data_IF_948219856118
#
_entry.id   IF_948219856118
#
_cell.length_a   1.000
_cell.length_b   1.000
_cell.length_c   1.000
_cell.angle_alpha   90.00
_cell.angle_beta   90.00
_cell.angle_gamma   90.00
#
_symmetry.space_group_name_H-M   'P 1'
#
loop_
_entity.id
_entity.type
_entity.pdbx_description
1 polymer ?
#
# COMPACT_ATOMS: atom_id res chain seq x y z
N UNK A 1 0.74 -17.60 2.05
CA UNK A 1 1.68 -17.37 1.47
C UNK A 1 3.04 -16.25 2.15
N UNK A 2 2.59 -15.01 2.06
CA UNK A 2 3.20 -14.08 3.26
C UNK A 2 3.62 -14.18 4.39
N UNK A 3 2.69 -14.54 5.42
CA UNK A 3 2.67 -15.28 6.83
C UNK A 3 3.88 -16.11 7.26
N UNK A 4 4.17 -17.26 5.89
CA UNK A 4 5.41 -18.15 5.67
C UNK A 4 6.44 -17.42 5.74
N UNK A 5 6.35 -16.32 4.90
CA UNK A 5 7.71 -15.68 4.46
C UNK A 5 8.07 -15.05 5.53
N UNK A 6 7.39 -14.33 6.34
CA UNK A 6 7.38 -13.45 7.36
C UNK A 6 7.96 -14.78 8.82
N UNK A 7 7.60 -15.57 8.63
CA UNK A 7 7.56 -16.62 9.96
C UNK A 7 9.02 -17.36 9.79
N UNK A 8 9.39 -17.57 8.40
CA UNK A 8 10.51 -18.29 7.98
C UNK A 8 12.04 -17.26 8.38
N UNK A 9 11.75 -15.82 8.43
CA UNK A 9 12.31 -15.21 8.66
C UNK A 9 12.86 -14.08 9.97
N UNK A 10 11.97 -15.15 11.34
CA UNK A 10 11.51 -14.57 12.44
C UNK A 10 12.68 -15.21 12.95
N UNK A 11 13.43 -14.13 14.13
CA UNK A 11 14.41 -14.44 14.55
C UNK A 11 15.80 -13.93 14.04
N UNK A 12 15.86 -13.74 12.83
CA UNK A 12 16.97 -13.94 11.41
C UNK A 12 17.55 -12.71 12.00
N UNK A 13 18.86 -12.62 12.36
CA UNK A 13 19.86 -11.36 12.60
C UNK A 13 20.66 -10.94 11.54
N UNK A 14 20.00 -9.84 10.39
CA UNK A 14 20.83 -9.37 9.09
C UNK A 14 20.97 -8.05 9.58
N UNK A 15 21.61 -7.64 8.87
CA UNK A 15 21.92 -6.23 8.29
C UNK A 15 22.02 -5.83 6.96
N UNK A 16 20.28 -5.31 6.26
CA UNK A 16 20.65 -5.26 5.10
C UNK A 16 21.33 -4.23 4.49
N UNK A 17 22.13 -4.07 3.51
CA UNK A 17 22.83 -3.24 2.60
C UNK A 17 22.68 -1.66 2.77
N UNK A 18 20.85 -2.25 1.66
CA UNK A 18 20.24 -0.94 1.87
C UNK A 18 19.16 -1.07 2.44
N UNK A 19 19.46 -0.05 3.37
CA UNK A 19 18.58 0.02 4.35
C UNK A 19 17.65 1.49 3.80
N UNK A 20 16.70 0.77 2.78
CA UNK A 20 15.66 1.65 3.12
C UNK A 20 15.00 1.93 3.97
N UNK A 21 15.79 3.33 4.54
CA UNK A 21 14.82 3.89 5.72
C UNK A 21 13.67 4.02 5.71
N UNK A 22 13.04 3.10 6.05
CA UNK A 22 11.64 2.67 6.10
C UNK A 22 11.56 3.01 4.78
N UNK A 23 11.01 1.37 3.83
CA UNK A 23 10.19 1.00 2.68
C UNK A 23 9.19 1.98 2.21
N UNK A 24 8.16 2.65 3.19
CA UNK A 24 7.52 3.79 3.21
C UNK A 24 8.17 4.61 4.71
N UNK A 25 7.82 6.06 3.50
CA UNK A 25 8.05 7.40 4.62
C UNK A 25 7.05 8.35 3.94
N UNK A 26 6.28 8.59 4.52
CA UNK A 26 4.84 9.17 3.89
C UNK A 26 4.98 10.38 3.70
N UNK A 27 5.89 11.25 5.35
CA UNK A 27 6.09 12.16 5.27
C UNK A 27 7.07 12.83 4.04
N UNK A 28 7.74 12.27 3.89
CA UNK A 28 9.02 12.37 2.46
C UNK A 28 7.87 12.49 1.17
N UNK A 29 6.87 11.49 0.84
CA UNK A 29 6.28 11.50 0.12
C UNK A 29 5.32 13.13 -0.40
N UNK A 30 4.48 13.18 0.33
CA UNK A 30 3.60 14.45 0.73
C UNK A 30 4.74 15.76 0.34
N UNK A 31 5.87 15.91 1.35
CA UNK A 31 6.71 16.60 0.73
C UNK A 31 7.14 16.76 -0.19
N UNK A 32 7.51 15.90 -0.88
CA UNK A 32 7.87 15.46 -2.75
C UNK A 32 6.15 16.34 -3.36
N UNK A 33 5.22 15.78 -2.94
CA UNK A 33 3.86 16.44 -3.84
C UNK A 33 4.13 17.81 -3.72
N UNK A 34 3.92 18.50 -2.30
CA UNK A 34 3.97 19.51 -1.96
C UNK A 34 4.99 20.47 -2.60
N UNK A 35 6.59 19.92 -3.03
CA UNK A 35 7.35 20.22 -3.74
C UNK A 35 7.31 20.70 -5.48
N UNK A 36 6.34 18.84 -6.00
CA UNK A 36 6.10 19.44 -7.20
C UNK A 36 4.97 20.31 -7.58
N UNK A 37 4.05 20.87 -6.45
CA UNK A 37 3.06 22.00 -6.55
C UNK A 37 3.89 23.19 -6.96
N UNK A 38 4.75 23.27 -6.65
CA UNK A 38 5.36 24.54 -6.15
C UNK A 38 6.43 25.00 -7.74
N UNK A 39 7.39 23.61 -7.74
CA UNK A 39 7.99 23.78 -9.30
C UNK A 39 7.73 23.45 -10.34
N UNK A 40 6.89 22.74 -10.48
CA UNK A 40 5.95 22.54 -11.88
C UNK A 40 4.53 23.26 -12.21
N UNK A 41 4.45 24.59 -11.62
CA UNK A 41 3.65 25.44 -12.25
C UNK A 41 2.92 25.78 -13.68
N UNK A 42 4.25 25.38 -14.41
CA UNK A 42 4.13 25.93 -16.04
C UNK A 42 3.56 24.37 -16.54
N UNK A 43 3.55 23.25 -15.81
CA UNK A 43 3.33 21.94 -16.36
C UNK A 43 2.33 21.87 -16.95
N UNK A 44 1.89 21.15 -18.35
CA UNK A 44 0.87 21.67 -19.14
C UNK A 44 -0.91 20.82 -18.51
N UNK A 45 -0.21 19.72 -17.59
CA UNK A 45 -1.31 19.18 -16.96
C UNK A 45 -1.50 19.70 -15.62
N UNK A 46 -0.99 20.82 -15.31
CA UNK A 46 -0.98 21.41 -13.66
C UNK A 46 -2.43 21.62 -13.23
N UNK A 47 -2.88 22.18 -14.06
CA UNK A 47 -4.67 22.47 -14.00
C UNK A 47 -5.25 21.31 -13.51
N UNK A 48 -4.84 20.29 -14.09
CA UNK A 48 -5.54 18.72 -13.27
C UNK A 48 -4.89 17.94 -12.49
N UNK A 49 -3.85 18.24 -12.20
CA UNK A 49 -3.41 17.67 -11.21
C UNK A 49 -3.44 18.47 -9.90
N UNK A 50 -3.49 19.69 -9.59
CA UNK A 50 -3.35 20.50 -8.91
C UNK A 50 -4.82 20.72 -7.74
N UNK A 51 -5.88 19.88 -8.35
CA UNK A 51 -6.82 19.65 -7.42
C UNK A 51 -7.08 18.55 -6.72
N UNK A 52 -6.43 17.37 -7.96
CA UNK A 52 -5.57 16.06 -7.27
C UNK A 52 -5.26 15.95 -6.07
N UNK A 53 -3.97 16.43 -6.13
CA UNK A 53 -2.92 17.29 -5.03
C UNK A 53 -3.87 17.13 -3.59
N UNK A 54 -4.52 18.54 -3.92
CA UNK A 54 -5.34 19.09 -2.61
C UNK A 54 -5.80 18.13 -2.32
N UNK A 55 -7.21 17.06 -2.67
CA UNK A 55 -7.41 15.71 -2.07
C UNK A 55 -6.65 15.12 -0.90
N UNK A 56 -5.68 14.98 -2.03
CA UNK A 56 -4.49 13.62 -1.41
C UNK A 56 -3.63 14.24 0.02
N UNK A 57 -3.87 15.84 -0.17
CA UNK A 57 -3.05 16.67 0.96
C UNK A 57 -3.49 16.45 2.21
N UNK A 58 -5.18 16.70 1.96
CA UNK A 58 -6.14 16.87 2.88
C UNK A 58 -6.55 15.29 3.49
N UNK A 59 -6.64 14.44 2.42
CA UNK A 59 -7.11 12.96 3.03
C UNK A 59 -5.46 12.76 4.20
N UNK A 60 -4.78 13.26 3.85
CA UNK A 60 -3.18 13.21 4.73
C UNK A 60 -3.19 13.83 5.83
N UNK A 61 -3.82 14.98 6.05
CA UNK A 61 -4.18 15.71 7.31
C UNK A 61 -4.99 14.57 8.35
N UNK A 62 -6.17 13.93 7.66
CA UNK A 62 -7.01 13.21 8.42
C UNK A 62 -5.93 11.53 8.65
N UNK A 63 -4.99 11.51 8.23
CA UNK A 63 -4.46 10.11 8.94
C UNK A 63 -4.08 10.01 10.40
N UNK A 64 -4.30 8.91 10.71
CA UNK A 64 -4.26 8.03 12.05
C UNK A 64 -2.76 7.95 12.68
N UNK A 65 -2.20 8.15 13.29
CA UNK A 65 -0.83 8.26 13.65
C UNK A 65 -0.47 7.14 14.18
N UNK A 66 -0.30 6.13 13.02
CA UNK A 66 0.26 4.39 13.76
C UNK A 66 1.25 4.38 15.07
N UNK A 67 0.64 3.55 15.53
CA UNK A 67 1.43 3.25 17.04
C UNK A 67 2.93 3.17 16.57
N UNK A 68 3.48 3.44 17.57
CA UNK A 68 5.17 2.87 17.06
C UNK A 68 5.00 1.29 17.57
N UNK A 69 5.79 0.67 16.53
CA UNK A 69 5.90 -0.92 17.08
C UNK A 69 7.33 -1.44 16.40
N UNK A 70 7.35 -2.76 16.93
CA UNK A 70 9.06 -2.91 16.69
C UNK A 70 9.28 -3.39 15.19
N UNK A 71 10.31 -3.15 14.36
CA UNK A 71 10.34 -3.50 13.19
C UNK A 71 10.01 -4.86 13.08
N UNK A 72 10.03 -5.27 12.35
CA UNK A 72 10.21 -7.08 11.25
C UNK A 72 10.92 -6.92 10.11
N UNK A 73 11.33 -8.06 9.91
CA UNK A 73 12.06 -8.57 8.54
C UNK A 73 10.58 -8.67 7.59
N UNK A 74 10.53 -7.64 6.64
CA UNK A 74 9.07 -7.97 5.94
C UNK A 74 9.18 -8.00 4.36
N UNK A 75 8.71 -8.33 3.44
CA UNK A 75 9.41 -7.84 1.83
C UNK A 75 9.16 -6.44 1.46
N UNK A 76 8.49 -6.05 2.27
CA UNK A 76 8.23 -4.27 1.43
C UNK A 76 7.81 -4.01 0.44
N UNK A 77 7.41 -4.63 -0.49
CA UNK A 77 6.43 -4.56 -1.77
C UNK A 77 5.71 -6.09 -2.02
N UNK A 78 4.83 -6.63 -0.71
CA UNK A 78 4.05 -7.34 -1.64
C UNK A 78 2.69 -7.43 -1.81
N UNK A 79 2.94 -6.77 -3.03
CA UNK A 79 1.77 -6.32 -4.01
C UNK A 79 1.41 -7.44 -4.89
N UNK A 80 -0.13 -8.02 -5.21
CA UNK A 80 -0.46 -9.12 -5.66
C UNK A 80 0.56 -10.07 -6.93
N UNK A 81 1.21 -9.02 -7.96
CA UNK A 81 1.70 -9.84 -8.47
C UNK A 81 2.91 -10.06 -8.29
N UNK A 82 3.42 -10.07 -6.75
CA UNK A 82 4.66 -10.24 -6.81
C UNK A 82 4.82 -11.79 -5.88
N UNK A 83 3.22 -12.46 -5.98
CA UNK A 83 2.82 -13.47 -5.63
C UNK A 83 2.48 -14.64 -6.66
N UNK A 84 3.54 -15.49 -7.07
CA UNK A 84 3.41 -16.48 -8.22
C UNK A 84 2.35 -17.79 -7.80
N UNK A 85 1.32 -17.69 -8.17
CA UNK A 85 0.26 -19.26 -8.19
C UNK A 85 0.31 -19.69 -9.23
N UNK A 86 0.23 -20.91 -8.41
CA UNK A 86 -0.05 -22.26 -9.56
C UNK A 86 -1.28 -22.13 -10.48
N UNK A 87 -1.27 -22.54 -11.53
CA UNK A 87 -2.74 -22.07 -12.32
C UNK A 87 -3.38 -23.22 -12.22
N UNK A 88 -2.96 -24.34 -12.05
CA UNK A 88 -4.02 -25.86 -11.73
C UNK A 88 -4.52 -25.54 -10.28
N UNK A 89 -3.63 -25.71 -9.16
CA UNK A 89 -4.47 -25.77 -8.25
C UNK A 89 -4.39 -24.42 -7.40
N UNK A 90 -4.44 -23.01 -8.05
CA UNK A 90 -4.05 -22.03 -7.15
C UNK A 90 -3.73 -21.59 -5.91
N UNK A 91 -2.41 -22.62 -5.44
CA UNK A 91 -1.58 -23.03 -4.38
C UNK A 91 -0.49 -21.70 -4.65
N UNK A 92 -0.39 -20.84 -3.88
CA UNK A 92 0.85 -19.73 -3.73
C UNK A 92 2.17 -20.64 -4.12
N UNK A 93 3.37 -20.44 -5.04
CA UNK A 93 4.20 -21.06 -5.21
C UNK A 93 5.39 -20.44 -4.66
N UNK A 94 5.76 -19.15 -4.79
CA UNK A 94 6.80 -18.13 -4.89
C UNK A 94 6.52 -16.71 -4.40
N UNK A 95 7.50 -16.02 -3.85
CA UNK A 95 7.03 -14.92 -3.83
C UNK A 95 8.54 -13.98 -4.30
N UNK A 96 8.18 -13.24 -5.23
CA UNK A 96 9.22 -12.38 -5.89
C UNK A 96 9.67 -11.38 -5.80
N UNK A 97 10.83 -10.19 -6.88
CA UNK A 97 10.72 -9.07 -6.14
C UNK A 97 11.66 -8.66 -4.94
N UNK A 98 12.82 -9.22 -4.49
CA UNK A 98 13.30 -9.25 -3.22
C UNK A 98 14.20 -8.31 -3.01
N UNK A 99 14.08 -7.02 -3.94
CA UNK A 99 14.67 -5.81 -3.91
C UNK A 99 14.58 -4.90 -2.63
N UNK A 100 13.34 -4.88 -2.31
CA UNK A 100 12.44 -4.27 -1.12
C UNK A 100 12.80 -5.00 0.31
N UNK A 101 13.21 -5.98 0.61
CA UNK A 101 13.35 -6.80 1.16
C UNK A 101 14.42 -6.27 3.10
N UNK A 102 13.58 -5.61 3.70
CA UNK A 102 14.09 -4.61 4.99
C UNK A 102 13.30 -4.80 6.41
N UNK A 103 13.93 -4.15 7.36
CA UNK A 103 12.84 -3.54 8.57
C UNK A 103 11.77 -2.82 7.95
N UNK A 104 10.56 -3.10 8.82
CA UNK A 104 9.46 -2.31 8.82
C UNK A 104 8.69 -2.38 10.24
N UNK A 105 7.65 -2.11 10.66
CA UNK A 105 6.64 -2.56 11.21
C UNK A 105 5.50 -3.22 10.06
N UNK A 106 5.21 -4.64 11.13
CA UNK A 106 4.76 -5.52 10.26
C UNK A 106 3.25 -5.04 9.35
N UNK A 107 2.27 -3.80 10.02
CA UNK A 107 0.65 -3.28 9.54
C UNK A 107 1.39 -2.49 8.42
N UNK A 108 2.48 -2.01 8.09
CA UNK A 108 3.02 -1.30 7.13
C UNK A 108 2.95 -1.93 5.74
N UNK A 109 3.78 -3.29 6.07
CA UNK A 109 3.60 -4.20 5.18
C UNK A 109 2.39 -4.98 4.61
N UNK A 110 1.36 -5.21 5.85
CA UNK A 110 -0.01 -6.05 5.53
C UNK A 110 -0.72 -4.29 5.00
N UNK A 111 -0.20 -3.28 5.41
CA UNK A 111 -0.86 -2.58 4.39
C UNK A 111 -0.98 -2.41 2.71
N UNK A 112 0.20 -2.49 2.60
CA UNK A 112 0.82 -2.57 0.99
C UNK A 112 0.27 -3.31 0.86
N UNK A 113 0.55 -5.03 1.53
CA UNK A 113 -0.64 -5.91 0.67
C UNK A 113 -2.25 -6.02 0.42
N UNK A 114 -2.54 -5.28 1.66
CA UNK A 114 -4.29 -5.17 1.56
C UNK A 114 -5.04 -3.95 0.30
N UNK A 115 -3.70 -2.94 0.42
CA UNK A 115 -3.86 -2.08 -0.73
C UNK A 115 -3.65 -2.51 -1.94
N UNK A 116 -3.00 -3.21 -2.39
CA UNK A 116 -2.94 -3.91 -3.65
C UNK A 116 -3.92 -5.19 -4.06
N UNK A 117 -4.11 -6.36 -2.70
CA UNK A 117 -5.09 -7.16 -2.83
C UNK A 117 -6.70 -6.93 -3.36
N UNK A 118 -6.99 -6.26 -2.01
CA UNK A 118 -8.71 -5.24 -2.19
C UNK A 118 -9.05 -4.84 -3.13
N UNK A 119 -8.31 -4.34 -3.96
CA UNK A 119 -8.39 -2.86 -4.94
C UNK A 119 -8.72 -3.90 -6.76
N UNK A 120 -10.28 -4.46 -6.57
CA UNK A 120 -10.14 -5.49 -8.01
C UNK A 120 -10.10 -4.79 -9.28
N UNK A 121 -9.85 -3.57 -9.53
CA UNK A 121 -9.78 -2.56 -10.72
C UNK A 121 -8.54 -2.51 -10.85
N UNK A 122 -7.56 -2.97 -10.10
CA UNK A 122 -5.98 -3.05 -10.26
C UNK A 122 -5.18 -1.59 -10.11
N UNK A 123 -4.41 -1.53 -10.13
CA UNK A 123 -3.40 0.14 -10.15
C UNK A 123 -3.71 1.17 -11.13
N UNK A 124 -4.07 0.79 -12.10
CA UNK A 124 -4.12 1.81 -13.71
C UNK A 124 -5.43 2.18 -13.78
N UNK A 125 -6.37 1.92 -12.69
CA UNK A 125 -7.54 2.58 -12.96
C UNK A 125 -8.57 3.66 -11.62
N UNK A 126 -9.41 4.82 -12.58
CA UNK A 126 -9.46 5.56 -11.52
C UNK A 126 -10.60 5.37 -10.58
N UNK A 127 -11.47 3.89 -10.85
CA UNK A 127 -12.71 3.57 -10.01
C UNK A 127 -11.72 2.62 -8.73
N UNK A 128 -10.84 2.82 -8.26
CA UNK A 128 -10.67 2.12 -6.77
C UNK A 128 -11.40 1.95 -5.74
N UNK A 129 -11.98 0.25 -5.52
CA UNK A 129 -13.13 -0.18 -4.39
C UNK A 129 -12.37 -1.04 -3.75
N UNK A 130 -12.37 -0.66 -2.10
CA UNK A 130 -11.43 -1.56 -1.70
C UNK A 130 -12.52 -2.67 -0.91
N UNK A 131 -12.45 -3.98 -1.61
CA UNK A 131 -12.75 -5.28 -1.13
C UNK A 131 -12.90 -5.64 0.12
N UNK A 132 -14.12 -5.70 1.40
CA UNK A 132 -13.93 -6.29 2.15
C UNK A 132 -14.03 -7.88 1.98
N UNK A 133 -14.39 -8.42 0.81
CA UNK A 133 -14.59 -9.46 0.67
C UNK A 133 -13.11 -10.62 0.79
N UNK A 134 -12.42 -9.03 -0.10
CA UNK A 134 -10.65 -9.75 -0.60
C UNK A 134 -9.98 -9.93 1.04
N UNK A 135 -10.21 -8.58 2.14
CA UNK A 135 -9.62 -8.27 2.89
C UNK A 135 -9.89 -9.20 4.25
N UNK A 136 -11.21 -9.77 4.00
CA UNK A 136 -11.51 -11.09 5.12
C UNK A 136 -10.64 -12.19 4.70
N UNK A 137 -10.64 -12.42 3.28
CA UNK A 137 -10.09 -13.78 2.87
C UNK A 137 -8.62 -13.85 3.33
N UNK A 138 -8.27 -12.32 2.69
CA UNK A 138 -6.50 -12.24 2.79
C UNK A 138 -5.93 -12.51 4.25
N UNK A 139 -6.67 -11.86 5.17
CA UNK A 139 -6.37 -11.70 6.58
C UNK A 139 -6.82 -12.70 7.33
N UNK A 140 -8.04 -13.84 7.31
CA UNK A 140 -7.58 -15.06 7.50
C UNK A 140 -6.95 -15.90 7.09
N UNK A 141 -6.76 -15.74 5.76
CA UNK A 141 -5.55 -16.73 5.66
C UNK A 141 -3.76 -16.43 6.12
N UNK A 142 -3.62 -15.10 6.46
CA UNK A 142 -2.70 -14.75 6.96
C UNK A 142 -2.74 -14.80 8.86
N UNK A 143 -3.85 -15.15 9.36
CA UNK A 143 -4.01 -15.49 10.36
C UNK A 143 -3.49 -17.08 11.22
N UNK A 144 -4.44 -17.38 9.82
CA UNK A 144 -4.22 -18.98 10.27
C UNK A 144 -3.18 -19.58 10.50
N UNK A 145 -1.77 -18.84 9.74
CA UNK A 145 -0.43 -19.29 9.73
C UNK A 145 0.46 -18.50 10.95
N UNK A 146 -0.08 -17.47 10.56
CA UNK A 146 0.71 -16.12 11.58
C UNK A 146 0.06 -16.21 13.45
N UNK A 147 -0.93 -16.90 13.64
CA UNK A 147 -1.44 -17.04 15.10
C UNK A 147 -0.30 -17.77 16.20
N UNK A 148 -0.40 -17.06 16.93
CA UNK A 148 1.08 -16.78 18.37
C UNK A 148 2.19 -16.23 17.81
N UNK A 149 2.50 -15.66 16.53
CA UNK A 149 3.23 -14.81 16.25
C UNK A 149 2.88 -13.50 16.08
N UNK A 150 1.34 -13.31 15.62
CA UNK A 150 1.30 -11.91 15.18
C UNK A 150 0.57 -11.05 16.64
N UNK A 151 0.64 -10.24 16.89
CA UNK A 151 0.13 -9.18 18.23
C UNK A 151 -0.85 -8.75 18.06
N UNK A 152 -1.77 -8.34 19.25
CA UNK A 152 -3.40 -7.74 18.83
C UNK A 152 -3.13 -6.48 18.79
N UNK A 153 -1.95 -5.81 19.00
CA UNK A 153 -2.01 -4.37 18.61
C UNK A 153 -1.48 -3.91 17.12
N UNK A 154 -0.35 -4.93 16.74
CA UNK A 154 -0.34 -4.92 14.69
C UNK A 154 -1.22 -5.66 14.44
N UNK A 155 -2.40 -6.05 14.74
CA UNK A 155 -3.63 -6.39 13.84
C UNK A 155 -4.27 -5.20 13.90
N UNK A 156 -4.82 -4.82 15.12
CA UNK A 156 -5.61 -3.40 14.86
C UNK A 156 -4.82 -1.82 14.17
N UNK A 157 -4.01 -2.16 14.29
CA UNK A 157 -3.02 -1.26 13.64
C UNK A 157 -3.42 -1.12 11.80
N UNK A 158 -3.62 -2.70 11.55
CA UNK A 158 -3.59 -2.92 10.05
C UNK A 158 -4.53 -1.81 8.75
N UNK A 159 -5.79 -1.36 9.57
CA UNK A 159 -6.57 -0.57 8.72
C UNK A 159 -6.31 0.66 8.53
N UNK A 160 -6.01 1.80 10.21
CA UNK A 160 -4.68 2.81 9.69
C UNK A 160 -3.29 2.69 8.86
N UNK A 161 -2.73 1.48 8.86
CA UNK A 161 -1.82 1.42 8.06
C UNK A 161 -2.52 1.20 6.46
N UNK A 162 -2.96 0.31 5.77
CA UNK A 162 -3.50 0.11 4.69
C UNK A 162 -3.96 2.15 4.20
N UNK A 163 -4.54 2.85 4.74
CA UNK A 163 -4.58 4.14 4.91
C UNK A 163 -3.63 4.67 4.44
N UNK A 164 -3.23 4.70 5.08
CA UNK A 164 -1.29 5.34 5.00
C UNK A 164 -1.15 4.59 3.72
N UNK A 165 -0.93 3.65 3.28
CA UNK A 165 0.11 3.16 2.27
C UNK A 165 -0.63 3.84 1.15
N UNK A 166 -2.03 3.67 0.81
CA UNK A 166 -2.82 3.99 -0.26
C UNK A 166 -2.63 5.57 -0.20
N UNK A 167 -2.74 6.64 1.11
CA UNK A 167 -2.45 7.77 0.81
C UNK A 167 -1.04 8.27 0.34
N UNK A 168 -0.16 7.28 0.72
CA UNK A 168 1.62 7.65 0.16
C UNK A 168 1.56 7.50 -1.04
N UNK A 169 0.91 6.34 -1.51
CA UNK A 169 0.90 6.02 -3.26
C UNK A 169 0.32 6.81 -3.91
N UNK A 170 -0.68 7.62 -3.33
CA UNK A 170 -1.64 8.39 -4.35
C UNK A 170 -0.59 9.62 -4.09
N UNK A 171 -0.07 10.14 -3.36
CA UNK A 171 0.84 11.43 -3.12
C UNK A 171 2.35 11.13 -4.28
N UNK A 172 2.88 9.89 -4.16
CA UNK A 172 3.78 8.98 -4.82
C UNK A 172 3.29 9.46 -6.97
N UNK A 173 2.12 9.17 -7.11
CA UNK A 173 1.67 9.05 -8.76
C UNK A 173 1.20 10.78 -8.64
N UNK A 174 0.97 11.34 -7.93
CA UNK A 174 0.49 12.86 -8.14
C UNK A 174 1.83 13.66 -8.07
N UNK A 175 2.38 13.32 -7.69
CA UNK A 175 3.77 13.80 -7.64
C UNK A 175 4.58 13.67 -9.13
N UNK A 176 4.85 12.33 -9.03
CA UNK A 176 5.20 12.02 -10.52
C UNK A 176 4.52 12.12 -11.79
N UNK A 177 3.27 12.84 -11.65
CA UNK A 177 2.02 13.06 -12.79
C UNK A 177 2.58 14.59 -13.37
N UNK A 178 3.81 15.32 -12.12
CA UNK A 178 4.15 16.73 -12.64
C UNK A 178 5.58 16.85 -12.88
N UNK A 179 6.48 15.77 -11.90
CA UNK A 179 7.96 15.65 -12.35
C UNK A 179 8.24 14.30 -13.76
N UNK A 180 7.30 13.38 -13.78
CA UNK A 180 7.68 12.74 -15.01
C UNK A 180 8.80 11.49 -14.63
N UNK A 181 9.65 11.25 -13.68
CA UNK A 181 10.72 10.83 -13.62
C UNK A 181 10.85 9.41 -13.21
N UNK A 182 9.61 8.74 -12.41
CA UNK A 182 9.86 7.82 -11.72
C UNK A 182 9.06 6.19 -12.03
N UNK A 183 7.52 6.81 -12.80
CA UNK A 183 6.57 5.53 -12.63
C UNK A 183 6.85 5.25 -14.47
N UNK A 184 6.91 4.02 -14.93
CA UNK A 184 6.35 3.43 -16.38
C UNK A 184 5.01 4.01 -16.67
N UNK A 185 5.06 4.04 -17.93
CA UNK A 185 3.52 4.79 -18.04
C UNK A 185 3.11 3.30 -19.35
N UNK A 186 1.68 3.57 -19.75
CA UNK A 186 1.13 2.62 -21.01
C UNK A 186 0.54 3.47 -21.79
N UNK A 187 1.75 3.28 -23.13
CA UNK A 187 1.61 3.98 -24.04
C UNK A 187 0.28 3.85 -25.48
N UNK A 188 -0.31 2.82 -25.01
CA UNK A 188 -1.46 2.05 -25.77
C UNK A 188 -2.84 2.37 -25.15
N UNK A 189 -2.92 2.78 -23.51
CA UNK A 189 -4.08 3.34 -22.78
C UNK A 189 -3.93 4.86 -22.71
N UNK A 190 -2.85 5.61 -22.95
CA UNK A 190 -2.63 6.97 -22.15
C UNK A 190 -1.72 7.64 -23.71
N UNK A 191 -1.75 9.04 -23.08
CA UNK A 191 -1.15 10.05 -23.73
C UNK A 191 0.08 10.49 -23.56
N UNK A 192 0.06 10.25 -21.71
CA UNK A 192 1.27 10.83 -21.88
C UNK A 192 1.80 9.55 -20.16
N UNK A 193 2.75 9.99 -19.35
CA UNK A 193 3.35 9.57 -18.24
C UNK A 193 2.54 10.11 -17.11
N UNK A 194 2.65 11.42 -17.47
CA UNK A 194 1.61 12.48 -16.55
C UNK A 194 -0.29 11.83 -16.12
N UNK A 195 -0.20 11.76 -17.81
CA UNK A 195 -2.06 11.16 -17.60
C UNK A 195 -2.37 10.00 -17.32
N UNK A 196 -1.57 9.01 -17.18
CA UNK A 196 -0.95 7.77 -16.38
C UNK A 196 -1.47 7.80 -14.83
N UNK A 197 -0.49 8.77 -14.15
CA UNK A 197 0.39 8.96 -13.15
C UNK A 197 -1.34 9.88 -12.74
N UNK A 198 -1.91 11.02 -13.31
CA UNK A 198 -2.98 10.92 -12.53
C UNK A 198 -4.26 9.95 -12.74
N UNK A 199 -4.46 9.31 -13.50
CA UNK A 199 -5.40 7.91 -13.20
C UNK A 199 -4.82 7.08 -11.68
N UNK A 200 -3.62 6.48 -11.95
CA UNK A 200 -3.27 5.74 -10.43
C UNK A 200 -3.38 6.65 -9.41
N UNK A 201 -3.35 7.90 -9.31
CA UNK A 201 -3.55 8.81 -8.41
C UNK A 201 -5.06 8.89 -7.66
N UNK A 202 -5.61 9.09 -8.98
CA UNK A 202 -7.33 9.08 -8.24
C UNK A 202 -7.91 7.76 -8.37
N UNK A 203 -7.21 7.00 -8.82
CA UNK A 203 -8.18 5.43 -7.82
C UNK A 203 -7.33 5.41 -6.67
N UNK A 204 -5.95 5.58 -6.39
CA UNK A 204 -5.48 4.79 -5.05
C UNK A 204 -6.54 6.51 -4.38
N UNK A 205 -6.64 7.76 -4.63
CA UNK A 205 -7.54 8.46 -3.67
C UNK A 205 -9.34 7.85 -3.57
N UNK A 206 -9.71 7.06 -4.72
CA UNK A 206 -11.28 6.78 -4.51
C UNK A 206 -10.90 5.10 -3.76
N UNK A 207 -9.82 4.36 -3.68
CA UNK A 207 -9.41 3.20 -3.07
C UNK A 207 -9.54 3.99 -1.48
N UNK A 208 -9.05 4.79 -0.91
CA UNK A 208 -8.67 5.31 0.24
C UNK A 208 -10.47 5.65 1.16
N UNK A 209 -11.20 6.62 -0.15
CA UNK A 209 -12.71 6.99 0.23
C UNK A 209 -13.43 5.41 0.25
N UNK A 210 -13.46 4.44 -0.08
CA UNK A 210 -13.72 3.16 -0.11
C UNK A 210 -13.57 2.35 1.03
N UNK A 211 -12.20 2.67 1.51
CA UNK A 211 -11.80 1.81 2.67
C UNK A 211 -12.40 2.47 3.75
N UNK A 212 -12.54 4.01 3.97
CA UNK A 212 -13.29 4.76 4.92
C UNK A 212 -14.64 4.67 5.15
N UNK A 213 -15.70 3.90 3.70
CA UNK A 213 -16.56 4.20 3.94
C UNK A 213 -17.17 3.02 4.50
N UNK A 214 -16.36 2.02 4.60
CA UNK A 214 -16.13 0.36 4.78
C UNK A 214 -15.45 0.23 6.12
N UNK A 215 -14.90 1.09 7.03
CA UNK A 215 -14.07 0.89 8.36
C UNK A 215 -14.55 0.16 9.05
N UNK A 216 -16.09 0.26 9.28
CA UNK A 216 -16.59 -0.23 9.96
C UNK A 216 -17.31 -1.86 9.64
N UNK A 217 -17.16 -2.44 8.74
CA UNK A 217 -16.86 -3.65 8.17
C UNK A 217 -15.72 -4.51 8.42
N UNK A 218 -14.58 -3.50 7.95
CA UNK A 218 -13.36 -3.95 8.09
C UNK A 218 -12.55 -4.12 9.75
N UNK A 219 -13.44 -3.17 10.61
CA UNK A 219 -12.70 -3.52 11.78
C UNK A 219 -13.58 -4.60 12.87
N UNK A 220 -14.65 -4.85 12.07
CA UNK A 220 -15.56 -5.73 12.41
C UNK A 220 -14.87 -7.49 11.80
N UNK A 221 -13.96 -7.54 11.07
CA UNK A 221 -12.97 -8.64 10.17
C UNK A 221 -12.31 -8.93 11.15
N UNK A 222 -11.14 -7.54 11.38
CA UNK A 222 -10.18 -7.53 12.48
C UNK A 222 -11.00 -8.02 13.75
N UNK A 223 -11.76 -7.79 14.15
CA UNK A 223 -12.41 -7.81 15.39
C UNK A 223 -12.34 -9.49 15.41
N UNK A 224 -13.14 -10.34 14.33
CA UNK A 224 -13.28 -11.35 14.75
C UNK A 224 -12.27 -12.70 14.43
N UNK A 225 -10.95 -11.90 13.87
CA UNK A 225 -9.68 -12.80 13.94
C UNK A 225 -8.67 -12.34 15.12
N UNK A 226 -9.38 -11.39 15.52
CA UNK A 226 -8.58 -11.04 17.19
C UNK A 226 -8.89 -12.37 18.11
N UNK A 227 -9.77 -12.77 17.85
CA UNK A 227 -10.04 -14.29 18.85
C UNK A 227 -9.55 -15.41 18.73
N UNK A 228 -8.94 -15.16 17.12
CA UNK A 228 -8.41 -16.74 16.49
C UNK A 228 -6.31 -16.77 16.92
N UNK A 229 -6.08 -15.49 17.65
CA UNK A 229 -4.30 -14.70 17.38
C UNK A 229 -3.83 -15.72 19.02
#
# INVERSE_FOLDING_TARGET
MLARFHRALDGLQHRFANPRLGVHDTDRHLARLRSALSDHQNHPRYRDVKPLARQILDLAGELDRLRPMPDRIVHGDPKINNMLFDPISGAGRALVDLDTVGMMPLPLELGDAFRSWCNPAGEDDRSGEFSVELFAAGLEGYVSVAAGWLTADELVEVIPAVRTIITELAARFCADALYEDYFGWDPERFSSRSEHNQVRAAGQLALARSLEGRRLELERVVNRVLVSI
#
